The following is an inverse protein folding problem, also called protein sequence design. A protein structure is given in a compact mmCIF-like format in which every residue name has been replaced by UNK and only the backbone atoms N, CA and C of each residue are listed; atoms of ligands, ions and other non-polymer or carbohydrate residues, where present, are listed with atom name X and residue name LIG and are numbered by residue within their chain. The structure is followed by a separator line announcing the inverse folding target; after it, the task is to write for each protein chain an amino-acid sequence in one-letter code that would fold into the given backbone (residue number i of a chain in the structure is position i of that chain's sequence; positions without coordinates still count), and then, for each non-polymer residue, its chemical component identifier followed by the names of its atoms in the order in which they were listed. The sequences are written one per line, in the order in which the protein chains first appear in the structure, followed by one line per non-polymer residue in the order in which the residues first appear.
data_IF_665715976530
#
_entry.id   IF_665715976530
#
_cell.length_a   1.000
_cell.length_b   1.000
_cell.length_c   1.000
_cell.angle_alpha   90.00
_cell.angle_beta   90.00
_cell.angle_gamma   90.00
#
_symmetry.space_group_name_H-M   'P 1'
#
loop_
_entity.id
_entity.type
_entity.pdbx_description
1 polymer ?
#
# COMPACT_ATOMS: atom_id res chain seq x y z
N UNK A 1 35.97 12.15 -13.24
CA UNK A 1 35.48 13.27 -12.72
C UNK A 1 34.58 12.77 -11.61
N UNK A 2 34.46 13.17 -10.39
CA UNK A 2 33.42 12.89 -9.57
C UNK A 2 32.02 13.38 -9.33
N UNK A 3 31.24 12.89 -9.74
CA UNK A 3 29.39 13.33 -9.62
C UNK A 3 29.39 12.70 -8.14
N UNK A 4 29.12 14.00 -7.20
CA UNK A 4 28.46 14.06 -6.28
C UNK A 4 27.21 13.41 -5.87
N UNK A 5 27.04 12.46 -5.40
CA UNK A 5 25.47 11.45 -5.03
C UNK A 5 24.78 12.60 -4.13
N UNK A 6 24.19 13.76 -4.85
CA UNK A 6 23.54 14.39 -4.58
C UNK A 6 21.87 13.82 -4.92
N UNK A 7 20.81 13.80 -3.70
CA UNK A 7 19.81 13.05 -4.37
C UNK A 7 18.98 14.72 -4.54
N UNK A 8 18.35 14.01 -6.19
CA UNK A 8 17.79 15.52 -6.57
C UNK A 8 16.78 15.84 -5.80
N UNK A 9 16.31 16.98 -5.94
CA UNK A 9 15.18 17.50 -5.36
C UNK A 9 13.61 17.01 -6.25
N UNK A 10 12.35 16.99 -5.19
CA UNK A 10 11.33 16.20 -5.94
C UNK A 10 11.32 16.98 -7.32
N UNK A 11 11.21 18.86 -7.16
CA UNK A 11 11.27 20.03 -7.93
C UNK A 11 11.41 19.57 -9.19
N UNK A 12 13.00 18.81 -9.32
CA UNK A 12 13.94 18.21 -10.81
C UNK A 12 13.28 16.90 -11.30
N UNK A 13 12.73 16.20 -10.32
CA UNK A 13 12.08 15.19 -10.96
C UNK A 13 10.80 15.54 -11.63
N UNK A 14 9.63 16.19 -10.93
CA UNK A 14 8.65 17.00 -11.64
C UNK A 14 8.99 17.54 -13.16
N UNK A 15 10.08 17.94 -13.12
CA UNK A 15 10.78 18.75 -14.71
C UNK A 15 10.83 17.67 -15.35
N UNK A 16 10.85 16.62 -15.38
CA UNK A 16 11.39 15.18 -16.25
C UNK A 16 12.95 15.61 -16.18
N UNK A 17 13.42 14.13 -16.63
CA UNK A 17 14.89 14.18 -16.64
C UNK A 17 15.63 14.95 -18.32
N UNK A 18 16.26 15.63 -18.31
CA UNK A 18 17.08 15.70 -20.17
C UNK A 18 17.07 14.34 -20.25
N UNK A 19 16.17 14.47 -21.35
CA UNK A 19 16.68 13.38 -22.32
C UNK A 19 16.16 11.95 -22.42
N UNK A 20 14.95 12.23 -20.82
CA UNK A 20 14.17 11.28 -20.37
C UNK A 20 12.41 11.10 -21.40
N UNK A 21 12.44 10.02 -22.21
CA UNK A 21 11.04 10.15 -22.95
C UNK A 21 10.76 9.14 -22.52
N UNK A 22 9.30 8.87 -21.64
CA UNK A 22 8.79 7.33 -21.08
C UNK A 22 7.77 7.28 -22.11
N UNK A 23 7.46 6.38 -23.02
CA UNK A 23 6.43 6.09 -23.94
C UNK A 23 5.46 5.59 -22.89
N UNK A 24 5.57 5.42 -22.06
CA UNK A 24 4.41 4.69 -21.08
C UNK A 24 3.76 5.83 -20.08
N UNK A 25 4.24 7.00 -20.17
CA UNK A 25 3.69 8.46 -19.38
C UNK A 25 2.31 8.13 -19.39
N UNK A 26 1.77 8.24 -20.81
CA UNK A 26 0.24 8.27 -20.27
C UNK A 26 -1.06 6.48 -20.22
N UNK A 27 -0.12 5.49 -20.43
CA UNK A 27 -0.21 4.04 -20.62
C UNK A 27 0.29 3.31 -19.60
N UNK A 28 -0.02 3.48 -18.18
CA UNK A 28 0.44 2.36 -17.49
C UNK A 28 1.70 3.37 -16.99
N UNK A 29 1.71 4.69 -16.81
CA UNK A 29 2.55 5.73 -16.45
C UNK A 29 2.96 5.15 -14.75
N UNK A 30 3.79 5.29 -14.21
CA UNK A 30 3.72 4.82 -12.69
C UNK A 30 2.78 6.15 -11.89
N UNK A 31 1.91 5.74 -11.81
CA UNK A 31 0.69 6.47 -11.13
C UNK A 31 1.63 7.45 -9.19
N UNK A 32 2.00 9.02 -9.23
CA UNK A 32 2.57 9.07 -8.33
C UNK A 32 2.39 8.69 -7.04
N UNK A 33 3.55 7.61 -6.55
CA UNK A 33 3.61 6.91 -5.04
C UNK A 33 2.96 7.10 -3.94
N UNK A 34 1.90 8.34 -3.84
CA UNK A 34 0.81 8.60 -2.89
C UNK A 34 -0.65 8.17 -3.54
N UNK A 35 -0.79 7.21 -4.85
CA UNK A 35 -1.78 6.86 -4.67
C UNK A 35 -2.12 5.22 -4.56
N UNK A 36 -0.75 4.54 -4.87
CA UNK A 36 -0.77 3.02 -4.08
C UNK A 36 -0.82 3.35 -2.79
N UNK A 37 -0.20 4.16 -1.79
CA UNK A 37 -0.12 3.99 -0.27
C UNK A 37 -1.88 4.10 -0.18
N UNK A 38 -2.03 5.18 -0.22
CA UNK A 38 -3.87 5.31 0.15
C UNK A 38 -4.58 4.27 -0.33
N UNK A 39 -4.78 3.87 -1.91
CA UNK A 39 -5.22 2.52 -1.66
C UNK A 39 -4.86 1.53 -0.71
N UNK A 40 -3.69 0.78 -0.94
CA UNK A 40 -2.97 0.11 0.16
C UNK A 40 -3.94 0.32 1.51
N UNK A 41 -3.77 1.08 2.42
CA UNK A 41 -4.49 1.72 3.32
C UNK A 41 -5.84 1.19 3.54
N UNK A 42 -6.86 1.89 2.31
CA UNK A 42 -8.36 1.66 1.73
C UNK A 42 -8.50 -0.16 1.69
N UNK A 43 -7.58 -0.20 0.82
CA UNK A 43 -7.61 -2.08 1.10
C UNK A 43 -8.15 -2.86 2.44
N UNK A 44 -6.44 -2.71 2.84
CA UNK A 44 -6.50 -3.43 3.98
C UNK A 44 -7.53 -3.08 5.16
N UNK A 45 -7.92 -2.05 5.42
CA UNK A 45 -8.69 -1.35 6.50
C UNK A 45 -10.27 -2.15 5.78
N UNK A 46 -10.73 -2.00 4.33
CA UNK A 46 -11.98 -2.88 4.03
C UNK A 46 -12.10 -4.08 4.30
N UNK A 47 -10.76 -4.96 3.67
CA UNK A 47 -10.56 -6.03 3.82
C UNK A 47 -10.62 -6.27 5.56
N UNK A 48 -10.30 -6.01 6.43
CA UNK A 48 -10.25 -6.08 7.99
C UNK A 48 -11.79 -5.97 8.46
N UNK A 49 -12.52 -5.11 7.92
CA UNK A 49 -14.18 -5.02 8.18
C UNK A 49 -14.66 -5.88 7.90
N UNK A 50 -14.59 -6.42 6.57
CA UNK A 50 -15.37 -7.74 5.65
C UNK A 50 -14.58 -8.85 6.90
N UNK A 51 -13.51 -9.08 6.73
CA UNK A 51 -12.75 -10.36 8.12
C UNK A 51 -14.05 -10.24 8.89
N UNK A 52 -13.75 -9.12 9.54
CA UNK A 52 -14.87 -8.66 11.30
C UNK A 52 -16.24 -9.27 11.02
N UNK A 53 -16.62 -8.73 10.00
CA UNK A 53 -18.07 -9.17 9.42
C UNK A 53 -18.54 -10.70 9.07
N UNK A 54 -17.43 -10.92 7.97
CA UNK A 54 -17.67 -12.41 8.19
C UNK A 54 -17.92 -13.33 9.31
N UNK A 55 -16.41 -13.09 10.36
CA UNK A 55 -16.40 -13.38 11.13
C UNK A 55 -17.31 -14.04 12.73
N UNK A 56 -18.15 -12.77 12.27
CA UNK A 56 -19.54 -12.47 13.31
C UNK A 56 -20.02 -13.58 12.52
N UNK A 57 -20.26 -13.40 11.22
CA UNK A 57 -21.65 -14.26 10.53
C UNK A 57 -21.36 -15.50 10.95
N UNK A 58 -20.29 -15.72 10.49
CA UNK A 58 -19.58 -17.52 10.58
C UNK A 58 -19.92 -18.23 11.93
N UNK A 59 -19.60 -17.01 13.16
CA UNK A 59 -19.47 -17.32 14.27
C UNK A 59 -21.39 -17.37 15.06
N UNK A 60 -22.10 -17.18 14.28
CA UNK A 60 -23.89 -17.55 14.48
C UNK A 60 -23.77 -18.49 13.80
N UNK A 61 -22.99 -18.94 12.66
CA UNK A 61 -23.47 -19.80 11.89
C UNK A 61 -23.60 -21.41 12.19
N UNK A 62 -22.39 -21.11 13.14
CA UNK A 62 -21.55 -22.32 13.69
C UNK A 62 -20.29 -22.81 12.57
N UNK A 63 -19.95 -22.24 11.72
CA UNK A 63 -18.71 -22.93 10.79
C UNK A 63 -17.50 -22.50 11.54
N UNK A 64 -17.16 -23.14 12.50
CA UNK A 64 -15.19 -23.29 12.55
C UNK A 64 -14.42 -22.74 11.79
N UNK A 65 -14.18 -23.82 10.52
CA UNK A 65 -12.99 -24.01 9.86
C UNK A 65 -13.37 -22.27 9.32
N UNK A 66 -14.38 -21.62 8.76
CA UNK A 66 -14.24 -20.35 8.28
C UNK A 66 -13.96 -19.20 9.14
N UNK A 67 -14.06 -19.28 10.22
CA UNK A 67 -13.84 -18.66 11.56
C UNK A 67 -12.30 -18.17 11.85
N UNK A 68 -12.08 -19.80 11.73
CA UNK A 68 -9.95 -19.78 11.41
C UNK A 68 -9.47 -19.02 10.11
N UNK A 69 -10.19 -19.30 9.46
CA UNK A 69 -9.42 -18.73 8.10
C UNK A 69 -9.33 -17.52 8.21
N UNK A 70 -10.67 -16.88 8.10
CA UNK A 70 -11.17 -15.00 8.33
C UNK A 70 -10.17 -14.66 9.51
N UNK A 71 -10.11 -15.19 10.32
CA UNK A 71 -8.76 -15.09 11.90
C UNK A 71 -7.68 -14.27 11.57
N UNK A 72 -6.94 -15.74 10.23
CA UNK A 72 -6.05 -15.80 9.58
C UNK A 72 -5.78 -14.38 8.78
N UNK A 73 -6.52 -14.15 8.04
CA UNK A 73 -6.72 -13.08 7.06
C UNK A 73 -6.80 -11.45 7.19
N UNK A 74 -7.77 -11.64 8.81
CA UNK A 74 -7.37 -10.65 9.04
C UNK A 74 -6.44 -10.11 10.06
N UNK A 75 -5.60 -11.12 10.66
CA UNK A 75 -4.41 -10.64 11.41
C UNK A 75 -3.44 -10.53 10.13
N UNK A 76 -2.91 -11.55 9.37
CA UNK A 76 -1.95 -10.89 8.32
C UNK A 76 -2.47 -9.08 7.53
N UNK A 77 -3.65 -9.21 7.35
CA UNK A 77 -4.09 -7.71 6.47
C UNK A 77 -3.76 -6.89 8.01
N UNK A 78 -4.07 -7.03 9.19
CA UNK A 78 -3.80 -6.29 10.53
C UNK A 78 -2.04 -5.91 10.55
N UNK A 79 -1.19 -6.52 10.41
CA UNK A 79 0.28 -6.76 9.99
C UNK A 79 0.67 -5.94 9.08
N UNK A 80 0.31 -6.09 7.79
CA UNK A 80 0.27 -5.36 6.56
C UNK A 80 -0.10 -3.91 6.89
N UNK A 81 -1.29 -3.39 7.38
CA UNK A 81 -1.56 -1.65 7.71
C UNK A 81 -0.56 -1.36 8.69
N UNK A 82 -0.57 -2.28 9.85
CA UNK A 82 -0.01 -1.68 11.19
C UNK A 82 1.79 -1.21 10.05
N UNK A 83 2.53 -1.97 9.56
CA UNK A 83 3.81 -1.81 8.52
C UNK A 83 3.72 -0.94 7.58
N UNK A 84 2.87 -0.69 7.11
CA UNK A 84 2.58 0.59 6.05
C UNK A 84 2.01 1.49 6.88
N UNK A 85 1.33 1.77 7.85
CA UNK A 85 1.35 2.76 8.97
C UNK A 85 2.76 3.03 9.57
N UNK A 86 3.47 2.01 9.75
CA UNK A 86 4.77 2.67 10.74
C UNK A 86 5.83 3.02 9.73
N UNK A 87 5.96 2.57 8.32
CA UNK A 87 6.98 3.05 7.20
C UNK A 87 6.49 4.54 6.97
N UNK A 88 4.99 4.66 6.97
CA UNK A 88 4.50 6.48 6.65
C UNK A 88 4.91 7.37 7.72
N UNK A 89 4.86 6.72 9.53
CA UNK A 89 5.51 7.60 10.21
C UNK A 89 7.18 7.68 10.23
N UNK A 90 7.64 7.21 9.74
CA UNK A 90 9.40 7.01 9.89
C UNK A 90 9.81 7.70 8.49
N UNK A 91 8.95 8.12 7.80
CA UNK A 91 9.50 9.65 6.62
C UNK A 91 9.74 9.08 5.70
N UNK A 92 10.06 7.60 5.14
CA UNK A 92 10.42 6.97 3.97
C UNK A 92 9.70 7.78 3.16
N UNK A 93 10.02 8.20 1.80
CA UNK A 93 8.63 8.75 0.91
C UNK A 93 9.18 7.47 0.28
N UNK A 94 7.38 6.82 0.19
CA UNK A 94 7.32 5.67 -1.06
C UNK A 94 7.34 5.68 -2.16
#
# INVERSE_FOLDING_TARGET
MTRNGKRRTRAEYERGLPDYHDPTAGFGGAAPAYSALTLRIVLAASTILLCTAGIVLFAILGVPVAIVVLSVLFALTAIDLGWVIHRKRRGEPG
#
